data_IF_398286795016
#
_entry.id   IF_398286795016
#
_cell.length_a   1.000
_cell.length_b   1.000
_cell.length_c   1.000
_cell.angle_alpha   90.00
_cell.angle_beta   90.00
_cell.angle_gamma   90.00
#
_symmetry.space_group_name_H-M   'P 1'
#
loop_
_entity.id
_entity.type
_entity.pdbx_description
1 polymer ?
#
# COMPACT_ATOMS: atom_id res chain seq x y z
N UNK A 1 -8.15 11.53 9.82
CA UNK A 1 -9.27 10.46 9.65
C UNK A 1 -10.21 9.57 10.02
N UNK A 2 -11.57 9.79 10.15
CA UNK A 2 -11.92 8.99 11.87
C UNK A 2 -12.74 7.62 10.77
N UNK A 3 -12.86 7.64 9.45
CA UNK A 3 -13.54 6.26 8.76
C UNK A 3 -12.95 6.38 7.24
N UNK A 4 -13.01 5.15 6.57
CA UNK A 4 -12.68 5.17 5.26
C UNK A 4 -13.66 4.20 4.84
N UNK A 5 -14.18 4.67 3.60
CA UNK A 5 -15.36 3.45 3.10
C UNK A 5 -14.71 3.44 1.23
N UNK A 6 -14.26 1.85 1.15
CA UNK A 6 -14.55 2.24 -0.55
C UNK A 6 -15.73 1.48 -1.08
N UNK A 7 -16.14 2.12 -2.12
CA UNK A 7 -17.39 2.15 -3.08
C UNK A 7 -17.45 2.17 -4.03
N UNK A 8 -18.19 1.22 -4.88
CA UNK A 8 -18.04 0.92 -6.35
C UNK A 8 -19.10 1.85 -6.78
N UNK A 9 -19.19 2.21 -8.39
CA UNK A 9 -20.03 3.10 -8.97
C UNK A 9 -21.61 3.29 -8.50
N UNK A 10 -21.77 1.85 -8.12
CA UNK A 10 -23.07 1.85 -7.54
C UNK A 10 -23.34 2.28 -6.29
N UNK A 11 -22.52 2.72 -5.75
CA UNK A 11 -22.50 3.54 -4.06
C UNK A 11 -22.77 2.22 -3.09
N UNK A 12 -22.57 1.35 -3.58
CA UNK A 12 -22.32 -0.16 -2.58
C UNK A 12 -20.66 -0.11 -1.84
N UNK A 13 -20.82 -0.39 -0.42
CA UNK A 13 -19.41 -0.30 0.65
C UNK A 13 -19.25 -1.65 0.23
N UNK A 14 -18.13 -1.62 -0.16
CA UNK A 14 -17.55 -3.01 -0.51
C UNK A 14 -16.30 -2.83 0.89
N UNK A 15 -15.36 -1.95 1.60
CA UNK A 15 -14.55 -1.77 2.59
C UNK A 15 -15.16 -0.72 3.61
N UNK A 16 -15.29 -1.43 4.84
CA UNK A 16 -15.71 -0.34 6.07
C UNK A 16 -14.44 -0.54 7.19
N UNK A 17 -13.75 0.50 7.25
CA UNK A 17 -12.70 0.59 8.03
C UNK A 17 -12.99 2.15 8.95
N UNK A 18 -13.08 1.86 10.16
CA UNK A 18 -13.03 2.86 11.29
C UNK A 18 -11.91 2.89 12.29
N UNK A 19 -11.09 4.37 12.08
CA UNK A 19 -9.67 4.09 12.90
C UNK A 19 -10.29 5.42 14.34
N UNK A 20 -11.63 5.91 14.18
CA UNK A 20 -11.90 6.28 15.65
C UNK A 20 -13.28 5.80 16.04
N UNK A 21 -13.90 6.86 16.36
CA UNK A 21 -15.53 6.42 16.58
C UNK A 21 -15.97 6.20 15.55
N UNK A 22 -16.57 4.94 15.14
CA UNK A 22 -17.81 4.55 14.61
C UNK A 22 -18.78 5.55 13.88
N UNK A 23 -18.17 6.00 12.59
CA UNK A 23 -18.96 6.90 11.78
C UNK A 23 -19.99 5.97 11.00
N UNK A 24 -21.61 6.41 10.68
CA UNK A 24 -22.57 5.47 10.11
C UNK A 24 -21.83 5.76 8.78
N UNK A 25 -22.78 4.79 7.95
CA UNK A 25 -22.96 4.97 6.39
C UNK A 25 -23.73 6.17 5.87
N UNK A 26 -24.39 6.48 6.83
CA UNK A 26 -25.87 7.77 6.23
C UNK A 26 -25.16 9.34 6.57
N UNK A 27 -23.30 9.13 6.81
CA UNK A 27 -22.54 10.18 6.93
C UNK A 27 -22.13 10.45 5.16
N UNK A 28 -22.27 8.94 4.31
CA UNK A 28 -21.88 9.59 3.15
C UNK A 28 -23.31 9.57 2.09
N UNK A 29 -24.35 9.99 2.83
CA UNK A 29 -25.57 10.12 2.33
C UNK A 29 -25.49 11.09 0.91
N UNK A 30 -25.33 12.27 1.20
CA UNK A 30 -24.77 13.39 0.20
C UNK A 30 -24.21 13.09 -0.81
N UNK A 31 -23.12 12.42 -0.56
CA UNK A 31 -22.13 11.54 -1.96
C UNK A 31 -23.19 10.85 -2.49
N UNK A 32 -23.66 9.67 -1.93
CA UNK A 32 -24.46 8.72 -2.54
C UNK A 32 -25.45 9.54 -3.68
N UNK A 33 -26.71 10.69 -3.11
CA UNK A 33 -27.33 11.20 -3.66
C UNK A 33 -26.85 11.68 -4.67
N UNK A 34 -25.50 12.20 -5.17
CA UNK A 34 -24.86 12.66 -6.13
C UNK A 34 -24.35 12.03 -6.90
N UNK A 35 -23.11 10.46 -6.43
CA UNK A 35 -23.49 9.27 -7.34
C UNK A 35 -24.16 8.88 -8.02
N UNK A 36 -25.44 8.30 -7.80
CA UNK A 36 -26.70 8.32 -8.32
C UNK A 36 -27.16 9.17 -9.14
N UNK A 37 -27.48 10.17 -8.55
CA UNK A 37 -27.83 11.26 -10.15
C UNK A 37 -27.01 11.63 -11.16
N UNK A 38 -25.93 11.36 -11.41
CA UNK A 38 -24.69 11.09 -12.37
C UNK A 38 -25.20 9.76 -13.01
N UNK A 39 -25.64 8.89 -12.46
CA UNK A 39 -25.82 7.62 -13.02
C UNK A 39 -26.71 7.73 -13.53
N UNK A 40 -27.87 7.96 -13.34
CA UNK A 40 -29.18 8.18 -13.73
C UNK A 40 -29.29 9.55 -15.11
N UNK A 41 -28.05 10.55 -14.73
CA UNK A 41 -27.82 11.44 -15.94
C UNK A 41 -27.35 10.66 -16.94
N UNK A 42 -26.22 9.82 -16.80
CA UNK A 42 -25.76 9.14 -17.50
C UNK A 42 -26.61 8.58 -18.73
N UNK A 43 -27.28 7.28 -18.01
CA UNK A 43 -28.03 6.49 -18.09
C UNK A 43 -29.24 6.88 -19.47
N UNK A 44 -29.82 8.38 -19.26
CA UNK A 44 -30.07 8.85 -20.27
C UNK A 44 -29.60 9.36 -21.36
N UNK A 45 -28.22 9.91 -21.05
CA UNK A 45 -27.65 10.87 -21.92
C UNK A 45 -26.66 9.17 -22.32
N UNK A 46 -26.96 7.97 -22.71
CA UNK A 46 -26.03 7.04 -23.48
C UNK A 46 -26.08 6.68 -24.63
N UNK A 47 -26.95 7.47 -24.97
CA UNK A 47 -27.52 7.42 -26.99
C UNK A 47 -27.00 8.49 -27.60
N UNK A 48 -26.47 9.31 -26.60
CA UNK A 48 -25.58 10.23 -27.49
C UNK A 48 -23.72 10.29 -27.28
N UNK A 49 -23.54 9.47 -28.56
CA UNK A 49 -21.58 9.70 -28.30
C UNK A 49 -21.13 11.03 -27.81
N UNK A 50 -20.93 11.26 -26.19
CA UNK A 50 -20.09 12.02 -25.96
C UNK A 50 -18.89 11.19 -25.03
N UNK A 51 -18.15 11.39 -25.21
CA UNK A 51 -16.46 10.54 -24.61
C UNK A 51 -15.63 10.97 -23.32
N UNK A 52 -16.36 11.84 -22.42
CA UNK A 52 -15.72 11.89 -21.83
C UNK A 52 -16.42 11.29 -20.18
N UNK A 53 -16.55 10.27 -20.07
CA UNK A 53 -16.37 9.33 -18.63
C UNK A 53 -16.20 10.10 -17.75
N UNK A 54 -16.64 11.37 -17.39
CA UNK A 54 -16.45 11.47 -15.48
C UNK A 54 -17.64 11.45 -14.98
N UNK A 55 -18.35 10.39 -14.56
CA UNK A 55 -19.08 9.72 -13.68
C UNK A 55 -18.47 10.02 -12.69
N UNK A 56 -18.25 9.52 -11.75
CA UNK A 56 -17.83 9.76 -10.09
C UNK A 56 -17.18 10.41 -10.27
N UNK A 57 -16.03 10.77 -11.11
CA UNK A 57 -14.74 11.97 -11.53
C UNK A 57 -15.20 13.41 -11.42
N UNK A 58 -16.63 13.57 -11.50
CA UNK A 58 -17.56 15.11 -11.86
C UNK A 58 -17.25 15.38 -10.46
N UNK A 59 -17.52 14.42 -9.42
CA UNK A 59 -18.01 14.80 -8.28
C UNK A 59 -16.45 15.71 -7.55
N UNK A 60 -17.30 16.57 -6.69
CA UNK A 60 -16.53 17.74 -5.92
C UNK A 60 -15.18 16.65 -4.90
N UNK A 61 -14.31 16.82 -4.44
CA UNK A 61 -13.34 15.34 -3.97
C UNK A 61 -13.61 15.74 -2.43
N UNK A 62 -14.00 17.45 -1.94
CA UNK A 62 -14.34 17.52 -0.93
C UNK A 62 -15.62 18.04 -0.82
N UNK A 63 -16.88 17.50 0.17
CA UNK A 63 -18.10 17.87 0.32
C UNK A 63 -18.07 17.58 1.55
N UNK A 64 -19.59 18.19 1.85
CA UNK A 64 -20.13 18.58 3.22
C UNK A 64 -20.92 16.66 3.63
N UNK A 65 -20.36 15.96 4.37
CA UNK A 65 -21.78 14.98 4.46
C UNK A 65 -22.42 14.95 5.67
N UNK A 66 -23.01 13.66 5.64
CA UNK A 66 -24.05 13.65 6.48
C UNK A 66 -23.86 14.35 8.15
N UNK A 67 -24.50 14.84 9.25
CA UNK A 67 -24.20 14.56 11.10
C UNK A 67 -22.75 15.45 11.06
N UNK A 68 -22.78 16.73 10.20
CA UNK A 68 -21.42 17.73 10.33
C UNK A 68 -20.26 17.42 9.65
N UNK A 69 -20.22 15.82 9.44
CA UNK A 69 -19.13 15.23 8.82
C UNK A 69 -18.42 16.11 7.17
N UNK A 70 -17.36 16.21 7.61
CA UNK A 70 -16.39 16.37 5.93
C UNK A 70 -16.05 14.97 5.11
N UNK A 71 -16.79 14.70 3.96
CA UNK A 71 -16.25 13.58 3.00
C UNK A 71 -14.72 14.19 2.06
N UNK A 72 -13.97 13.08 2.16
CA UNK A 72 -12.98 13.50 0.61
C UNK A 72 -12.95 12.24 -0.22
N UNK A 73 -13.02 12.37 -1.09
CA UNK A 73 -12.84 11.14 -1.86
C UNK A 73 -11.59 11.03 -3.27
N UNK A 74 -11.30 10.13 -3.64
CA UNK A 74 -10.39 9.94 -4.42
C UNK A 74 -11.09 8.98 -5.78
N UNK A 75 -11.25 9.23 -6.77
CA UNK A 75 -12.26 7.95 -7.79
C UNK A 75 -10.60 7.46 -8.68
N UNK A 76 -10.95 6.09 -8.32
CA UNK A 76 -9.85 5.67 -9.42
C UNK A 76 -10.34 4.05 -9.23
N UNK A 77 -10.67 3.70 -11.13
CA UNK A 77 -10.89 2.28 -11.90
C UNK A 77 -12.09 1.93 -10.98
N UNK A 78 -13.38 2.49 -11.15
CA UNK A 78 -14.58 2.79 -10.85
C UNK A 78 -14.45 2.43 -9.10
N UNK A 79 -13.72 2.60 -8.92
CA UNK A 79 -13.77 2.63 -7.17
C UNK A 79 -13.80 3.71 -6.54
N UNK A 80 -14.33 4.15 -5.57
CA UNK A 80 -14.60 5.63 -5.14
C UNK A 80 -13.76 5.17 -3.46
N UNK A 81 -12.52 5.68 -3.00
CA UNK A 81 -12.20 5.52 -1.82
C UNK A 81 -12.84 7.12 -1.49
N UNK A 82 -13.35 6.92 -0.26
CA UNK A 82 -14.07 7.78 0.68
C UNK A 82 -13.60 7.95 2.06
N UNK A 83 -12.45 9.07 2.38
CA UNK A 83 -12.50 9.73 3.72
C UNK A 83 -13.32 10.41 4.21
N UNK A 84 -13.46 9.89 5.59
CA UNK A 84 -14.82 10.82 6.31
C UNK A 84 -13.89 11.44 7.99
N UNK A 85 -14.47 12.41 7.97
CA UNK A 85 -13.64 13.21 8.97
C UNK A 85 -14.98 14.11 9.83
N UNK A 86 -15.05 13.94 11.37
CA UNK A 86 -15.81 15.58 11.99
C UNK A 86 -14.41 16.12 12.56
N UNK A 87 -13.81 16.28 12.54
CA UNK A 87 -12.58 17.32 13.42
C UNK A 87 -11.73 17.97 11.86
N UNK A 88 -11.35 19.08 12.12
CA UNK A 88 -10.41 19.98 11.51
C UNK A 88 -9.00 19.19 11.00
N UNK A 89 -9.52 19.07 10.12
CA UNK A 89 -8.23 18.04 8.99
C UNK A 89 -7.44 18.72 7.82
N UNK A 90 -6.25 19.19 7.46
CA UNK A 90 -5.43 19.42 6.49
C UNK A 90 -5.98 18.36 4.79
N UNK A 91 -6.58 19.47 4.46
CA UNK A 91 -7.74 18.28 3.25
C UNK A 91 -6.30 17.53 2.01
N UNK A 92 -5.48 18.59 2.25
CA UNK A 92 -4.60 17.96 1.26
C UNK A 92 -3.88 16.71 1.61
N UNK A 93 -3.10 16.45 2.93
CA UNK A 93 -2.93 15.78 3.74
C UNK A 93 -3.71 14.16 3.51
N UNK A 94 -4.85 14.23 4.10
CA UNK A 94 -5.84 13.40 3.77
C UNK A 94 -5.96 12.98 1.95
N UNK A 95 -6.31 13.64 0.89
CA UNK A 95 -6.45 13.59 -0.22
C UNK A 95 -5.01 12.43 -0.89
N UNK A 96 -3.61 13.01 -0.15
CA UNK A 96 -2.92 12.07 -0.33
C UNK A 96 -2.60 11.22 0.27
N UNK A 97 -3.09 10.89 1.57
CA UNK A 97 -2.98 9.55 2.20
C UNK A 97 -4.25 8.55 1.47
N UNK A 98 -5.32 8.78 0.83
CA UNK A 98 -6.24 8.37 0.10
C UNK A 98 -5.67 7.99 -1.14
N UNK A 99 -4.72 8.56 -1.80
CA UNK A 99 -4.33 8.47 -3.14
C UNK A 99 -3.03 7.31 -3.05
N UNK A 100 -2.55 7.54 -2.03
CA UNK A 100 -1.50 6.51 -1.59
C UNK A 100 -1.90 5.39 -1.24
N UNK A 101 -3.11 5.24 0.08
CA UNK A 101 -3.51 3.92 0.02
C UNK A 101 -4.36 3.33 -1.33
N UNK A 102 -4.68 4.00 -2.33
CA UNK A 102 -5.17 3.13 -3.20
C UNK A 102 -4.10 2.64 -4.12
N UNK A 103 -2.78 3.51 -4.22
CA UNK A 103 -1.84 2.69 -4.47
C UNK A 103 -1.49 1.73 -4.77
N UNK A 104 -1.26 2.02 -3.09
CA UNK A 104 -1.23 0.97 -2.42
C UNK A 104 -1.43 -0.81 -2.59
N UNK A 105 -2.65 -0.41 -2.14
CA UNK A 105 -3.91 -1.22 -2.06
C UNK A 105 -3.42 -1.85 -3.80
N UNK A 106 -3.83 -1.18 -4.73
CA UNK A 106 -3.56 -1.88 -6.61
C UNK A 106 -1.77 -2.46 -6.44
N UNK A 107 -0.92 -1.67 -5.76
CA UNK A 107 0.43 -2.69 -5.66
C UNK A 107 0.21 -4.11 -5.44
N UNK A 108 -0.23 -4.11 -4.18
CA UNK A 108 -0.49 -5.38 -3.13
C UNK A 108 -1.71 -5.87 -3.58
N UNK A 109 -2.48 -5.79 -4.31
CA UNK A 109 -3.96 -7.12 -4.74
C UNK A 109 -3.97 -6.58 -6.33
N UNK A 110 -3.26 -6.29 -7.10
CA UNK A 110 -3.04 -6.31 -8.53
C UNK A 110 -3.55 -7.46 -9.06
N UNK A 111 -4.15 -7.89 -10.03
CA UNK A 111 -4.15 -9.51 -10.60
C UNK A 111 -3.05 -9.60 -11.78
N UNK A 112 -2.33 -8.20 -11.75
CA UNK A 112 -1.19 -8.51 -12.70
C UNK A 112 0.26 -8.96 -11.97
N UNK A 113 0.20 -8.74 -10.35
CA UNK A 113 1.61 -9.01 -10.15
C UNK A 113 1.78 -10.73 -9.66
N UNK A 114 1.05 -11.85 -9.58
CA UNK A 114 0.92 -12.79 -10.07
C UNK A 114 1.53 -13.47 -11.50
N UNK A 115 0.78 -12.73 -12.61
CA UNK A 115 0.89 -13.45 -13.95
C UNK A 115 1.63 -12.48 -15.09
N UNK A 116 2.01 -11.55 -14.94
CA UNK A 116 3.10 -10.40 -15.51
C UNK A 116 4.43 -11.31 -15.59
N UNK A 117 5.13 -11.31 -16.63
CA UNK A 117 6.82 -11.79 -16.38
C UNK A 117 7.43 -10.52 -15.84
N UNK A 118 8.49 -10.86 -15.32
CA UNK A 118 9.57 -9.76 -14.62
C UNK A 118 9.68 -8.67 -15.10
N UNK A 119 9.89 -8.56 -16.49
CA UNK A 119 10.85 -7.96 -17.10
C UNK A 119 9.41 -6.66 -18.06
N UNK A 120 8.33 -6.78 -17.68
CA UNK A 120 7.09 -5.94 -18.05
C UNK A 120 6.96 -4.79 -17.13
N UNK A 121 7.81 -4.71 -15.63
CA UNK A 121 7.70 -3.84 -14.10
C UNK A 121 7.91 -2.39 -14.05
N UNK A 122 7.85 -2.00 -15.79
CA UNK A 122 7.86 -0.68 -16.21
C UNK A 122 6.99 0.06 -16.37
N UNK A 123 5.85 -0.56 -16.35
CA UNK A 123 4.78 0.22 -16.91
C UNK A 123 4.31 0.44 -15.62
N UNK A 124 3.85 1.92 -15.25
CA UNK A 124 3.52 2.72 -14.08
C UNK A 124 2.91 2.05 -13.48
N UNK A 125 3.28 1.87 -12.19
CA UNK A 125 2.46 1.34 -10.72
C UNK A 125 0.95 1.49 -10.56
N UNK A 126 0.77 2.71 -10.88
CA UNK A 126 -0.89 3.48 -11.34
C UNK A 126 -1.68 2.96 -12.19
N UNK A 127 -0.93 1.62 -12.70
CA UNK A 127 -1.85 1.32 -13.71
C UNK A 127 -2.89 0.27 -13.72
N UNK A 128 -2.45 -0.74 -12.56
CA UNK A 128 -2.50 -1.51 -11.86
C UNK A 128 -4.52 -1.99 -11.69
N UNK A 129 -5.64 -2.57 -12.47
CA UNK A 129 -6.66 -2.42 -11.81
C UNK A 129 -6.78 -3.03 -10.53
N UNK A 130 -7.05 -2.29 -9.40
CA UNK A 130 -8.02 -2.32 -7.86
C UNK A 130 -9.02 -2.97 -8.52
N UNK A 131 -9.65 -4.16 -8.85
CA UNK A 131 -11.24 -4.44 -8.85
C UNK A 131 -12.00 -4.68 -7.42
N UNK A 132 -12.52 -4.86 -7.92
CA UNK A 132 -14.23 -5.20 -6.55
C UNK A 132 -13.76 -6.70 -6.17
N UNK A 133 -13.70 -7.64 -6.94
CA UNK A 133 -13.87 -8.80 -7.01
C UNK A 133 -12.45 -9.18 -5.71
N UNK A 134 -11.19 -8.76 -6.51
CA UNK A 134 -10.25 -8.37 -5.67
C UNK A 134 -10.36 -8.27 -4.02
N UNK A 135 -10.70 -6.91 -3.94
CA UNK A 135 -10.99 -6.64 -2.31
C UNK A 135 -12.15 -7.20 -1.91
N UNK A 136 -13.17 -8.17 -2.22
CA UNK A 136 -13.77 -9.25 -1.35
C UNK A 136 -13.09 -10.46 -1.63
N UNK A 137 -11.53 -10.90 -2.39
CA UNK A 137 -11.26 -11.85 -2.09
C UNK A 137 -10.07 -11.94 -1.03
N UNK A 138 -8.98 -10.74 -0.97
CA UNK A 138 -8.38 -10.76 -0.41
C UNK A 138 -8.93 -9.37 0.79
N UNK A 139 -9.72 -9.48 1.28
CA UNK A 139 -10.65 -8.69 2.44
C UNK A 139 -9.64 -8.40 3.75
N UNK A 140 -9.02 -9.67 4.46
CA UNK A 140 -8.06 -9.74 5.45
C UNK A 140 -7.01 -8.83 5.22
N UNK A 141 -6.09 -9.08 4.09
CA UNK A 141 -5.18 -8.77 3.81
C UNK A 141 -5.01 -6.88 3.71
N UNK A 142 -5.68 -6.08 2.85
CA UNK A 142 -6.55 -4.86 2.90
C UNK A 142 -6.80 -4.71 4.17
N UNK A 143 -7.64 -5.02 5.16
CA UNK A 143 -7.51 -4.84 6.48
C UNK A 143 -6.45 -4.50 7.31
N UNK A 144 -5.51 -5.34 7.08
CA UNK A 144 -3.77 -5.40 7.69
C UNK A 144 -3.02 -4.47 6.95
N UNK A 145 -3.47 -4.15 5.38
CA UNK A 145 -2.73 -2.71 4.98
C UNK A 145 -2.76 -1.34 5.41
N UNK A 146 -4.49 -1.36 5.39
CA UNK A 146 -5.04 -0.52 5.97
C UNK A 146 -4.67 -0.04 7.45
N UNK A 147 -4.35 -1.26 8.17
CA UNK A 147 -3.70 -1.00 9.71
C UNK A 147 -2.48 -0.49 9.89
N UNK A 148 -1.85 -0.74 9.29
CA UNK A 148 -0.50 -0.46 8.92
C UNK A 148 -0.29 0.96 8.49
N UNK A 149 -0.81 1.22 7.33
CA UNK A 149 -0.67 2.69 6.47
C UNK A 149 -1.09 3.83 7.25
N UNK A 150 -2.37 3.42 7.99
CA UNK A 150 -2.86 4.55 8.40
C UNK A 150 -3.15 4.15 10.32
N UNK A 151 -2.89 4.63 11.15
CA UNK A 151 -3.09 4.47 12.87
C UNK A 151 -3.60 5.65 12.96
N UNK A 152 -4.87 5.56 13.83
CA UNK A 152 -5.90 6.62 14.55
C UNK A 152 -6.62 7.49 13.48
N UNK A 153 -6.15 7.44 12.21
CA UNK A 153 -6.82 8.15 11.41
C UNK A 153 -5.28 9.38 10.62
N UNK A 154 -4.31 9.29 11.02
CA UNK A 154 -3.27 9.85 10.77
C UNK A 154 -2.18 8.79 9.68
N UNK A 155 -1.38 9.20 8.77
CA UNK A 155 -0.57 8.66 8.11
C UNK A 155 0.30 7.53 8.89
N UNK A 156 0.64 6.38 9.08
CA UNK A 156 1.95 5.82 9.43
C UNK A 156 2.67 4.99 8.40
N UNK A 157 2.84 3.84 8.21
CA UNK A 157 3.60 3.41 7.16
C UNK A 157 3.01 3.42 5.74
N UNK A 158 3.31 4.54 4.71
CA UNK A 158 2.63 4.26 3.33
C UNK A 158 3.37 3.59 2.58
N UNK A 159 4.85 3.70 3.03
CA UNK A 159 6.33 3.25 1.88
C UNK A 159 6.14 1.97 1.43
N UNK A 160 5.89 1.85 0.54
CA UNK A 160 5.86 0.00 -0.43
C UNK A 160 7.07 -0.22 0.27
N UNK A 161 8.29 0.07 0.09
CA UNK A 161 9.27 -0.60 0.85
C UNK A 161 9.49 -1.14 1.78
N UNK A 162 9.11 -0.43 3.03
CA UNK A 162 9.07 -0.46 4.42
C UNK A 162 7.75 -1.53 4.37
N UNK A 163 6.87 -1.22 4.53
CA UNK A 163 5.05 -1.67 4.24
C UNK A 163 5.62 -3.22 3.71
N UNK A 164 6.34 -3.10 2.88
CA UNK A 164 6.28 -5.03 2.66
C UNK A 164 7.31 -6.40 3.21
N UNK A 165 8.28 -5.30 4.58
CA UNK A 165 8.78 -5.88 5.51
C UNK A 165 7.69 -6.23 6.71
N UNK A 166 6.63 -5.19 6.77
CA UNK A 166 5.37 -5.67 7.63
C UNK A 166 4.66 -6.38 7.55
N UNK A 167 3.93 -5.73 6.27
CA UNK A 167 3.18 -6.93 5.37
C UNK A 167 3.60 -7.92 4.31
N UNK A 168 3.98 -9.28 4.60
CA UNK A 168 4.04 -9.71 2.98
C UNK A 168 2.99 -9.88 2.28
N UNK A 169 4.08 -10.01 1.40
CA UNK A 169 2.85 -10.01 -0.27
C UNK A 169 2.49 -11.67 -0.70
N UNK A 170 1.18 -11.63 -0.51
CA UNK A 170 0.64 -13.20 -0.67
C UNK A 170 1.03 -13.81 -2.00
N UNK A 171 1.58 -13.47 -3.09
CA UNK A 171 2.14 -14.04 -4.10
C UNK A 171 3.67 -14.42 -4.03
N UNK A 172 3.86 -13.58 -3.03
CA UNK A 172 5.90 -14.52 -1.98
C UNK A 172 5.48 -15.72 -1.75
N UNK A 173 4.31 -15.76 -1.30
CA UNK A 173 3.59 -17.20 -0.17
C UNK A 173 3.37 -18.12 -0.83
N UNK A 174 2.63 -17.81 -2.19
CA UNK A 174 2.52 -18.96 -3.11
C UNK A 174 3.23 -19.50 -3.94
N UNK A 175 3.97 -18.19 -4.35
CA UNK A 175 5.52 -18.79 -5.00
C UNK A 175 6.23 -19.80 -4.14
N UNK A 176 6.61 -19.29 -3.27
CA UNK A 176 7.72 -19.95 -2.14
C UNK A 176 7.26 -21.92 -1.47
N UNK A 177 5.64 -21.36 -1.23
CA UNK A 177 4.56 -23.08 -1.85
C UNK A 177 4.87 -23.89 -2.70
N UNK A 178 4.70 -23.33 -3.70
CA UNK A 178 5.16 -23.84 -5.05
C UNK A 178 6.09 -24.30 -5.38
N UNK A 179 7.42 -23.08 -5.10
CA UNK A 179 9.03 -23.56 -4.98
C UNK A 179 9.08 -24.58 -4.09
N UNK A 180 8.64 -24.29 -2.42
CA UNK A 180 9.10 -25.71 -1.85
C UNK A 180 8.49 -26.90 -2.05
N UNK A 181 7.78 -26.88 -3.22
CA UNK A 181 7.31 -28.49 -3.98
C UNK A 181 8.18 -28.36 -5.07
N UNK A 182 9.08 -27.51 -5.51
CA UNK A 182 9.89 -27.52 -6.68
C UNK A 182 11.13 -26.92 -6.47
N UNK A 183 11.75 -27.85 -6.11
CA UNK A 183 13.59 -27.95 -6.10
C UNK A 183 14.74 -26.53 -5.28
N UNK A 184 15.59 -27.07 -4.80
CA UNK A 184 16.50 -26.27 -3.94
C UNK A 184 17.47 -25.16 -4.52
N UNK A 185 17.42 -25.37 -5.88
CA UNK A 185 18.77 -24.00 -6.73
C UNK A 185 18.26 -22.72 -6.33
N UNK A 186 16.64 -22.28 -6.74
CA UNK A 186 16.13 -21.26 -6.77
C UNK A 186 16.51 -20.33 -4.91
N UNK A 187 16.15 -21.02 -4.09
CA UNK A 187 16.39 -20.71 -2.98
C UNK A 187 17.28 -19.40 -2.71
N UNK A 188 18.83 -19.81 -3.24
CA UNK A 188 19.80 -19.08 -2.93
C UNK A 188 19.82 -17.56 -3.80
N UNK A 189 18.93 -17.54 -4.80
CA UNK A 189 18.86 -16.50 -5.62
C UNK A 189 17.42 -15.69 -4.58
N UNK A 190 16.82 -16.21 -4.24
CA UNK A 190 15.68 -15.39 -3.55
C UNK A 190 16.18 -14.66 -2.36
N UNK A 191 17.14 -15.77 -1.39
CA UNK A 191 17.30 -15.51 -0.27
C UNK A 191 18.54 -14.39 -0.56
N UNK A 192 19.38 -14.44 -1.59
CA UNK A 192 20.64 -12.85 -1.93
C UNK A 192 19.38 -11.58 -2.70
N UNK A 193 18.37 -12.21 -3.07
CA UNK A 193 17.47 -10.55 -3.61
C UNK A 193 16.46 -10.00 -2.20
N UNK A 194 16.04 -10.92 -0.61
CA UNK A 194 15.45 -10.83 0.45
C UNK A 194 16.99 -10.26 1.40
N UNK A 195 18.44 -10.37 1.21
CA UNK A 195 18.68 -10.07 2.12
C UNK A 195 19.02 -11.35 3.38
N UNK A 196 18.44 -12.35 3.14
CA UNK A 196 17.85 -13.42 3.88
C UNK A 196 19.26 -14.13 4.25
N UNK A 197 20.21 -14.14 3.19
CA UNK A 197 21.38 -15.39 2.89
C UNK A 197 22.90 -15.53 3.90
N UNK A 198 22.34 -15.49 5.14
CA UNK A 198 23.34 -15.79 5.80
C UNK A 198 24.37 -16.95 5.26
N UNK A 199 25.53 -16.84 4.40
CA UNK A 199 26.01 -18.05 4.36
C UNK A 199 27.45 -18.34 5.23
N UNK A 200 26.95 -19.35 6.13
CA UNK A 200 28.25 -19.61 7.25
C UNK A 200 29.57 -19.95 5.98
N UNK A 201 29.94 -19.47 6.66
CA UNK A 201 31.78 -19.74 5.73
C UNK A 201 32.57 -20.70 6.14
N UNK A 202 32.96 -21.72 5.82
CA UNK A 202 33.65 -22.77 6.69
C UNK A 202 34.30 -22.38 7.69
N UNK A 203 34.60 -22.98 8.78
CA UNK A 203 34.95 -23.17 10.45
C UNK A 203 36.28 -23.25 10.15
N UNK A 204 37.33 -22.54 10.18
CA UNK A 204 38.75 -22.56 11.03
C UNK A 204 38.50 -22.92 12.61
N UNK A 205 39.24 -24.22 12.92
CA UNK A 205 39.67 -24.35 14.01
C UNK A 205 40.34 -23.61 14.37
N UNK A 206 40.40 -22.57 15.93
CA UNK A 206 41.52 -22.35 16.79
C UNK A 206 40.76 -22.66 18.23
N UNK A 207 41.52 -23.55 19.30
CA UNK A 207 41.09 -24.04 20.26
C UNK A 207 41.62 -22.91 21.85
N UNK A 208 40.81 -22.57 22.70
CA UNK A 208 40.99 -22.43 23.74
C UNK A 208 40.02 -22.29 24.51
N UNK A 209 39.56 -23.09 25.40
CA UNK A 209 37.97 -22.86 26.18
C UNK A 209 38.20 -22.25 27.39
N UNK A 210 36.77 -21.64 28.15
CA UNK A 210 36.35 -21.65 28.99
C UNK A 210 34.86 -20.98 29.35
N UNK A 211 34.23 -22.10 30.54
CA UNK A 211 32.82 -21.93 30.57
C UNK A 211 32.82 -20.87 31.10
N UNK A 212 31.46 -20.15 30.58
CA UNK A 212 30.58 -19.13 31.36
C UNK A 212 28.85 -19.89 30.99
N UNK A 213 28.31 -19.73 32.69
CA UNK A 213 27.30 -19.72 32.57
C UNK A 213 25.93 -19.21 31.64
N UNK A 214 24.60 -19.97 31.45
CA UNK A 214 23.40 -18.61 30.92
C UNK A 214 22.90 -18.35 32.23
N UNK A 215 23.19 -16.82 31.60
CA UNK A 215 21.97 -16.29 32.73
C UNK A 215 20.91 -15.83 31.59
N UNK A 216 19.53 -16.16 32.08
CA UNK A 216 17.98 -15.93 31.72
C UNK A 216 17.86 -14.80 32.80
N UNK A 217 17.94 -13.61 32.21
CA UNK A 217 17.65 -12.36 32.15
C UNK A 217 16.89 -11.48 30.97
N UNK A 218 15.73 -12.03 30.25
CA UNK A 218 15.40 -11.62 29.57
C UNK A 218 14.51 -9.88 30.02
N UNK A 219 15.96 -8.62 30.28
CA UNK A 219 14.97 -7.01 30.34
C UNK A 219 14.00 -6.81 28.98
N UNK A 220 12.80 -6.61 29.54
CA UNK A 220 11.55 -5.75 28.28
C UNK A 220 12.24 -4.64 28.52
N UNK A 221 12.77 -4.24 27.08
CA UNK A 221 12.26 -3.00 26.57
C UNK A 221 14.04 -2.49 25.90
N UNK A 222 14.67 -3.84 25.57
CA UNK A 222 16.33 -3.70 24.98
C UNK A 222 16.28 -3.85 23.60
N UNK A 223 15.15 -3.60 22.91
CA UNK A 223 14.89 -3.79 21.48
C UNK A 223 14.55 -3.07 20.34
N UNK A 224 14.81 -1.56 21.27
CA UNK A 224 14.12 -0.33 20.38
C UNK A 224 15.36 0.21 19.84
N UNK A 225 16.75 0.02 19.43
CA UNK A 225 18.07 0.15 19.35
C UNK A 225 17.38 1.34 18.50
N UNK A 226 18.71 2.84 18.82
CA UNK A 226 18.53 4.13 17.91
C UNK A 226 19.03 3.44 16.64
N UNK A 227 18.72 4.07 15.32
CA UNK A 227 19.23 4.15 14.10
C UNK A 227 20.36 4.17 13.81
N UNK A 228 21.31 3.81 14.22
CA UNK A 228 23.02 3.93 13.81
C UNK A 228 23.36 2.32 13.04
N UNK A 229 22.77 2.72 11.97
CA UNK A 229 23.03 1.49 10.61
C UNK A 229 23.89 0.43 10.88
N UNK A 230 24.51 0.10 12.13
CA UNK A 230 25.86 -1.05 12.49
C UNK A 230 25.55 -1.50 13.88
N UNK A 231 24.62 -2.24 13.57
CA UNK A 231 23.94 -2.87 14.49
C UNK A 231 23.43 -4.30 14.23
N UNK A 232 23.61 -5.56 14.97
CA UNK A 232 23.26 -7.09 14.55
C UNK A 232 21.86 -7.07 15.25
N UNK A 233 21.40 -6.19 15.86
CA UNK A 233 19.51 -6.42 16.13
C UNK A 233 18.55 -6.74 15.44
N UNK A 234 17.94 -7.71 15.31
CA UNK A 234 16.84 -8.16 14.25
C UNK A 234 15.73 -7.30 14.17
N UNK A 235 15.89 -5.61 14.42
CA UNK A 235 14.78 -5.07 14.01
C UNK A 235 14.81 -4.51 12.45
N UNK A 236 13.11 -4.33 12.11
CA UNK A 236 12.88 -4.16 10.85
C UNK A 236 13.67 -2.86 10.19
N UNK A 237 14.53 -2.82 9.55
CA UNK A 237 15.57 -1.56 8.87
C UNK A 237 14.78 -1.29 8.30
N UNK A 238 14.48 0.54 8.56
CA UNK A 238 13.25 1.20 7.67
C UNK A 238 12.50 1.69 8.26
N UNK A 239 11.58 0.86 9.13
CA UNK A 239 10.64 2.01 10.09
C UNK A 239 10.94 2.68 10.93
N UNK A 240 12.01 2.26 11.70
CA UNK A 240 12.17 3.50 12.55
C UNK A 240 13.67 4.05 12.80
N UNK A 241 13.97 4.02 11.64
CA UNK A 241 15.28 5.03 10.96
C UNK A 241 15.16 5.95 10.25
N UNK A 242 16.30 7.10 10.72
CA UNK A 242 16.28 8.09 10.01
C UNK A 242 16.06 8.31 8.19
N UNK A 243 16.25 7.09 7.46
CA UNK A 243 16.54 6.75 5.97
C UNK A 243 15.08 5.94 5.68
N UNK A 244 13.75 6.44 6.11
CA UNK A 244 12.67 5.74 5.86
C UNK A 244 12.44 5.15 4.24
N UNK A 245 13.08 5.99 3.15
CA UNK A 245 12.45 5.40 2.35
C UNK A 245 13.73 4.01 1.53
N UNK A 246 14.23 3.59 2.39
CA UNK A 246 15.64 2.75 1.61
C UNK A 246 15.47 1.93 3.17
N UNK A 247 15.61 0.37 2.81
CA UNK A 247 16.33 -0.36 3.46
C UNK A 247 17.70 -0.42 3.66
N UNK A 248 17.98 -0.62 5.32
CA UNK A 248 19.48 -1.56 5.81
C UNK A 248 19.77 -2.20 4.59
N UNK A 249 21.22 -2.08 4.78
CA UNK A 249 22.47 -3.06 4.18
C UNK A 249 21.81 -4.20 2.85
N UNK A 250 21.24 -3.52 1.96
CA UNK A 250 21.17 -3.85 0.58
C UNK A 250 22.17 -4.05 -0.01
N UNK A 251 22.61 -5.08 -0.76
CA UNK A 251 23.82 -5.62 -1.17
C UNK A 251 22.95 -6.54 -3.06
N UNK A 252 23.87 -6.01 -3.76
CA UNK A 252 24.22 -6.23 -5.14
C UNK A 252 24.84 -6.55 -5.71
N UNK A 253 25.05 -7.98 -6.55
CA UNK A 253 25.86 -8.45 -7.13
C UNK A 253 26.85 -7.75 -8.19
N UNK A 254 26.20 -7.02 -9.24
CA UNK A 254 26.51 -5.71 -9.85
C UNK A 254 25.58 -4.07 -9.26
N UNK A 255 26.46 -3.63 -9.36
CA UNK A 255 25.76 -2.26 -8.58
C UNK A 255 25.63 -1.29 -10.04
N UNK A 256 24.31 -0.89 -10.47
CA UNK A 256 24.21 -0.41 -11.78
C UNK A 256 23.03 0.77 -11.85
N UNK A 257 22.72 1.45 -12.06
CA UNK A 257 22.09 2.69 -12.15
C UNK A 257 21.01 3.11 -13.49
N UNK A 258 19.88 2.65 -13.42
CA UNK A 258 19.41 2.93 -14.74
C UNK A 258 19.01 4.06 -14.52
N UNK A 259 19.09 5.29 -15.56
CA UNK A 259 18.20 6.75 -15.25
C UNK A 259 17.35 7.16 -16.87
N UNK A 260 15.87 7.29 -16.28
CA UNK A 260 14.88 7.41 -17.68
C UNK A 260 15.09 8.72 -17.52
N UNK A 261 14.72 9.59 -18.41
CA UNK A 261 14.69 11.03 -19.26
C UNK A 261 13.26 11.10 -19.26
N UNK A 262 12.14 11.36 -18.96
CA UNK A 262 10.76 11.61 -19.38
C UNK A 262 10.72 12.74 -19.78
N UNK A 263 10.77 13.81 -20.94
CA UNK A 263 10.64 15.14 -21.26
C UNK A 263 9.10 14.77 -21.84
N UNK A 264 7.84 15.84 -21.12
CA UNK A 264 6.62 16.65 -21.56
C UNK A 264 6.31 17.61 -21.91
N UNK A 265 6.06 17.91 -23.40
CA UNK A 265 5.90 18.98 -23.69
C UNK A 265 4.30 19.07 -23.68
N UNK A 266 3.66 20.49 -22.82
CA UNK A 266 2.57 20.99 -22.76
C UNK A 266 2.43 21.99 -24.04
N UNK A 267 1.60 21.87 -24.66
CA UNK A 267 1.38 23.28 -25.21
C UNK A 267 -0.25 23.96 -25.72
N UNK A 268 -0.79 24.88 -25.48
CA UNK A 268 -1.97 25.17 -26.13
C UNK A 268 -1.62 26.26 -27.12
N UNK A 269 -2.24 26.00 -28.19
CA UNK A 269 -2.34 26.98 -29.41
C UNK A 269 -3.45 27.22 -29.53
N UNK A 270 -3.75 28.94 -29.30
CA UNK A 270 -4.84 29.42 -29.62
C UNK A 270 -4.72 29.65 -31.32
N UNK A 271 -5.86 29.27 -31.92
CA UNK A 271 -5.84 29.61 -33.29
C UNK A 271 -6.85 30.78 -33.72
#
# INVERSE_FOLDING_TARGET
MDSLFVLNEAGTFLVEKHYGVRTPRDACAPLLRRLLSENVCRTKNASRLSSSSKGAASLPRVMKGGRGTVLLHVYHNNLLLVGVTTKEVEPLLLLDLLQQMQSTLAGYCGTAASSLPPALRGISVSDLPITEETLRKQFSLIYVLLDEMCSSGYPATVQSNVLQMLVPRPSVVEAAMKLVNGSSRVLSSLAASFGLGGVAGPAAERPGGQRGRPALESEAGAGMGCGSGSGEGGGISGAGSDRWWRRGNVRYASNEVYVDLVEAIQAIVDV
#
